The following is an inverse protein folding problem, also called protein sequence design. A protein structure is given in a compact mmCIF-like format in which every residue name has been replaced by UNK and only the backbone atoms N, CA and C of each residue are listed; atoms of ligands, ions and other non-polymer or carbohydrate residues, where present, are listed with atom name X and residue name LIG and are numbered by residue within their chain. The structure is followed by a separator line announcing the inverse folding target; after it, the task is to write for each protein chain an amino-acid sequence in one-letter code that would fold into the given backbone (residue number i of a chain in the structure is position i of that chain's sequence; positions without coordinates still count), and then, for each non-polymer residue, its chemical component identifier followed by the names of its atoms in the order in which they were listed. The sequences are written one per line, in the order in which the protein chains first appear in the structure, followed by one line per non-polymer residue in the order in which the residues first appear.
data_IF_203693375842
#
_entry.id   IF_203693375842
#
_cell.length_a   1.000
_cell.length_b   1.000
_cell.length_c   1.000
_cell.angle_alpha   90.00
_cell.angle_beta   90.00
_cell.angle_gamma   90.00
#
_symmetry.space_group_name_H-M   'P 1'
#
loop_
_entity.id
_entity.type
_entity.pdbx_description
1 polymer ?
#
# COMPACT_ATOMS: atom_id res chain seq x y z
N UNK A 1 -40.52 21.14 5.48
CA UNK A 1 -40.53 20.36 6.50
C UNK A 1 -39.66 19.13 6.52
N UNK A 2 -38.77 18.93 5.81
CA UNK A 2 -38.13 17.66 6.19
C UNK A 2 -37.14 17.40 6.97
N UNK A 3 -37.21 16.65 7.76
CA UNK A 3 -36.49 16.20 9.22
C UNK A 3 -35.34 15.15 8.86
N UNK A 4 -34.07 16.10 9.05
CA UNK A 4 -33.07 14.85 8.71
C UNK A 4 -32.62 14.37 10.11
N UNK A 5 -32.43 13.09 10.22
CA UNK A 5 -32.29 12.57 11.10
C UNK A 5 -30.66 11.91 10.75
N UNK A 6 -30.17 12.24 12.53
CA UNK A 6 -28.58 12.11 12.55
C UNK A 6 -28.02 10.82 12.79
N UNK A 7 -27.01 10.55 12.42
CA UNK A 7 -26.11 9.04 11.86
C UNK A 7 -25.92 8.76 13.60
N UNK A 8 -25.95 7.74 13.99
CA UNK A 8 -24.97 7.69 15.45
C UNK A 8 -23.36 7.58 14.84
N UNK A 9 -23.03 8.05 15.39
CA UNK A 9 -21.15 7.70 15.35
C UNK A 9 -21.44 6.70 17.04
N UNK A 10 -20.83 5.56 16.45
CA UNK A 10 -20.50 4.32 17.37
C UNK A 10 -19.90 3.20 16.86
N UNK A 11 -18.83 2.59 16.87
CA UNK A 11 -18.12 1.33 17.07
C UNK A 11 -17.15 1.34 15.91
N UNK A 12 -16.06 1.82 16.25
CA UNK A 12 -14.38 1.94 15.65
C UNK A 12 -13.51 1.31 17.47
N UNK A 13 -13.77 0.05 17.40
CA UNK A 13 -12.72 -0.66 17.87
C UNK A 13 -13.19 -2.38 17.40
N UNK A 14 -12.78 -2.58 16.68
CA UNK A 14 -13.09 -4.31 16.15
C UNK A 14 -12.83 -4.83 14.74
N UNK A 15 -12.85 -3.84 13.96
CA UNK A 15 -13.49 -3.78 12.11
C UNK A 15 -12.61 -3.87 11.21
N UNK A 16 -11.13 -4.00 11.62
CA UNK A 16 -10.43 -4.03 10.39
C UNK A 16 -10.41 -4.88 9.64
N UNK A 17 -10.95 -6.20 9.82
CA UNK A 17 -11.05 -6.98 8.77
C UNK A 17 -12.13 -6.85 8.28
N UNK A 18 -13.49 -6.58 8.13
CA UNK A 18 -14.48 -6.04 7.86
C UNK A 18 -14.59 -5.25 7.27
N UNK A 19 -13.49 -3.77 7.29
CA UNK A 19 -14.06 -2.49 6.73
C UNK A 19 -12.98 -2.63 5.57
N UNK A 20 -12.17 -3.47 5.46
CA UNK A 20 -11.39 -3.56 4.14
C UNK A 20 -12.24 -4.78 3.23
N UNK A 21 -12.88 -5.77 3.74
CA UNK A 21 -13.59 -6.53 3.01
C UNK A 21 -14.91 -6.18 2.58
N UNK A 22 -15.54 -5.35 3.03
CA UNK A 22 -16.71 -4.21 3.11
C UNK A 22 -16.52 -3.24 2.05
N UNK A 23 -15.44 -2.77 2.28
CA UNK A 23 -14.74 -1.68 0.70
C UNK A 23 -14.60 -2.48 -0.50
N UNK A 24 -14.15 -3.53 -0.67
CA UNK A 24 -14.17 -4.47 -2.02
C UNK A 24 -15.45 -4.62 -2.04
N UNK A 25 -16.36 -5.32 -1.12
CA UNK A 25 -17.77 -5.47 -1.81
C UNK A 25 -18.65 -4.45 -2.13
N UNK A 26 -18.60 -3.49 -1.39
CA UNK A 26 -19.42 -2.57 -1.94
C UNK A 26 -19.54 -1.83 -3.32
N UNK A 27 -18.14 -1.70 -3.71
CA UNK A 27 -18.15 -1.57 -5.39
C UNK A 27 -18.83 -2.47 -6.46
N UNK A 28 -18.99 -3.49 -6.09
CA UNK A 28 -19.39 -4.65 -6.64
C UNK A 28 -21.11 -4.48 -7.36
N UNK A 29 -21.35 -3.33 -7.89
CA UNK A 29 -23.46 -3.12 -7.85
C UNK A 29 -22.89 -3.86 -9.63
N UNK A 30 -23.51 -4.79 -9.98
CA UNK A 30 -24.20 -5.40 -10.82
C UNK A 30 -25.16 -6.30 -10.28
N UNK A 31 -26.34 -6.40 -10.60
CA UNK A 31 -27.74 -6.88 -10.95
C UNK A 31 -27.59 -8.45 -10.54
N UNK A 32 -27.41 -9.46 -9.67
CA UNK A 32 -27.27 -10.37 -9.13
C UNK A 32 -28.43 -11.09 -9.92
N UNK A 33 -28.05 -11.86 -10.41
CA UNK A 33 -29.35 -12.58 -11.05
C UNK A 33 -29.84 -13.87 -10.11
N UNK A 34 -31.05 -13.72 -9.01
CA UNK A 34 -31.44 -14.55 -8.14
C UNK A 34 -31.61 -16.02 -8.86
N UNK A 35 -30.84 -16.91 -8.18
CA UNK A 35 -30.90 -18.11 -8.35
C UNK A 35 -31.42 -18.33 -7.11
N UNK A 36 -32.67 -19.31 -7.54
CA UNK A 36 -33.71 -19.86 -5.84
C UNK A 36 -32.56 -20.88 -5.46
N UNK A 37 -32.92 -20.76 -4.07
CA UNK A 37 -31.47 -21.40 -2.90
C UNK A 37 -32.28 -22.99 -2.97
N UNK A 38 -31.50 -23.95 -3.72
CA UNK A 38 -31.27 -25.13 -3.30
C UNK A 38 -31.36 -25.47 -1.72
N UNK A 39 -32.29 -26.67 -1.24
CA UNK A 39 -32.08 -26.70 0.06
C UNK A 39 -30.53 -26.62 0.58
N UNK A 40 -29.98 -26.30 1.99
CA UNK A 40 -28.86 -26.51 1.91
C UNK A 40 -28.66 -27.61 2.64
N UNK A 41 -27.31 -28.54 2.23
CA UNK A 41 -26.60 -29.48 2.36
C UNK A 41 -26.94 -29.73 3.92
N UNK A 42 -27.34 -31.14 4.66
CA UNK A 42 -26.75 -31.30 5.63
C UNK A 42 -25.71 -31.14 6.60
N UNK A 43 -25.30 -30.08 7.61
CA UNK A 43 -23.71 -29.57 8.16
C UNK A 43 -22.97 -30.82 8.06
N UNK A 44 -22.09 -31.24 7.61
CA UNK A 44 -20.70 -32.26 8.00
C UNK A 44 -20.62 -32.26 9.34
N UNK A 45 -19.87 -33.10 10.09
CA UNK A 45 -19.44 -32.69 11.65
C UNK A 45 -18.25 -31.97 11.09
N UNK A 46 -18.03 -31.32 11.89
CA UNK A 46 -17.45 -29.59 11.78
C UNK A 46 -15.54 -29.81 11.51
N UNK A 47 -15.04 -31.59 12.28
CA UNK A 47 -13.48 -31.98 12.44
C UNK A 47 -13.82 -32.71 10.77
N UNK A 48 -14.24 -32.77 10.01
CA UNK A 48 -14.57 -34.29 8.77
C UNK A 48 -14.16 -33.13 7.44
N UNK A 49 -14.60 -31.40 7.46
CA UNK A 49 -14.77 -30.24 6.72
C UNK A 49 -13.70 -29.76 6.89
N UNK A 50 -13.32 -29.25 8.28
CA UNK A 50 -11.53 -28.92 8.31
C UNK A 50 -10.50 -29.94 7.79
N UNK A 51 -10.50 -30.79 7.98
CA UNK A 51 -9.29 -32.01 7.45
C UNK A 51 -9.44 -31.89 5.90
N UNK A 52 -10.75 -32.09 5.40
CA UNK A 52 -10.97 -32.11 4.00
C UNK A 52 -9.97 -30.66 3.14
N UNK A 53 -10.75 -29.58 3.88
CA UNK A 53 -10.06 -28.24 3.30
C UNK A 53 -8.81 -28.47 3.55
N UNK A 54 -8.16 -28.80 4.82
CA UNK A 54 -6.59 -29.19 4.89
C UNK A 54 -5.96 -29.84 4.08
N UNK A 55 -6.38 -30.86 3.83
CA UNK A 55 -5.90 -31.64 2.88
C UNK A 55 -5.89 -31.25 1.46
N UNK A 56 -6.65 -30.42 0.86
CA UNK A 56 -7.05 -29.86 -0.33
C UNK A 56 -5.86 -28.68 -0.65
N UNK A 57 -5.94 -27.71 0.69
CA UNK A 57 -5.09 -26.75 0.78
C UNK A 57 -3.50 -27.40 0.57
N UNK A 58 -3.08 -28.41 1.50
CA UNK A 58 -1.74 -28.47 1.74
C UNK A 58 -1.30 -29.05 0.00
N UNK A 59 -2.47 -30.19 -0.92
CA UNK A 59 -2.31 -30.65 -1.91
C UNK A 59 -1.63 -29.84 -2.78
N UNK A 60 -2.66 -28.57 -2.56
CA UNK A 60 -2.39 -27.56 -3.47
C UNK A 60 -1.26 -26.60 -3.31
N UNK A 61 -0.86 -26.59 -2.13
CA UNK A 61 0.45 -26.33 -1.86
C UNK A 61 1.93 -26.77 -2.57
N UNK A 62 1.47 -28.81 -2.89
CA UNK A 62 2.51 -28.69 -3.11
C UNK A 62 2.79 -29.17 -4.61
N UNK A 63 1.40 -29.40 -5.08
CA UNK A 63 1.58 -28.90 -6.79
C UNK A 63 1.88 -27.87 -7.17
N UNK A 64 1.88 -26.72 -6.02
CA UNK A 64 2.45 -24.79 -7.00
C UNK A 64 4.30 -25.13 -6.41
N UNK A 65 4.39 -26.19 -5.72
CA UNK A 65 5.55 -26.55 -5.26
C UNK A 65 6.38 -26.95 -6.21
N UNK A 66 6.02 -28.11 -6.79
CA UNK A 66 6.25 -28.93 -8.29
C UNK A 66 6.04 -28.28 -9.47
N UNK A 67 5.18 -27.08 -9.60
CA UNK A 67 5.17 -26.30 -10.81
C UNK A 67 6.49 -25.47 -10.85
N UNK A 68 6.80 -24.70 -9.60
CA UNK A 68 8.17 -24.33 -9.40
C UNK A 68 9.08 -24.59 -9.69
N UNK A 69 9.64 -26.27 -9.29
CA UNK A 69 10.41 -27.33 -9.67
C UNK A 69 10.55 -27.37 -11.25
N UNK A 70 9.29 -27.47 -11.99
CA UNK A 70 9.30 -27.81 -13.72
C UNK A 70 10.05 -26.06 -13.88
N UNK A 71 9.31 -24.75 -13.37
CA UNK A 71 9.51 -23.69 -13.70
C UNK A 71 11.40 -23.34 -13.80
N UNK A 72 11.82 -24.34 -12.72
CA UNK A 72 13.55 -23.89 -12.88
C UNK A 72 14.16 -24.29 -14.14
N UNK A 73 13.34 -25.90 -14.56
CA UNK A 73 14.01 -26.12 -15.78
C UNK A 73 13.38 -25.98 -16.97
N UNK A 74 12.53 -24.95 -16.81
CA UNK A 74 11.86 -24.10 -17.82
C UNK A 74 11.36 -22.89 -18.23
N UNK A 75 12.25 -22.11 -18.47
CA UNK A 75 12.17 -20.34 -17.82
C UNK A 75 10.93 -19.99 -18.77
N UNK A 76 10.27 -21.08 -19.62
CA UNK A 76 8.57 -19.95 -20.34
C UNK A 76 7.76 -20.60 -19.39
N UNK A 77 8.63 -21.26 -18.51
CA UNK A 77 7.08 -21.24 -17.40
C UNK A 77 6.96 -20.68 -15.97
N UNK A 78 8.14 -19.69 -15.80
CA UNK A 78 7.97 -18.99 -14.98
C UNK A 78 7.26 -18.17 -14.34
N UNK A 79 6.51 -16.94 -15.30
CA UNK A 79 5.33 -16.08 -15.17
C UNK A 79 4.02 -16.87 -14.83
N UNK A 80 3.69 -18.09 -15.46
CA UNK A 80 2.98 -19.04 -15.55
C UNK A 80 2.82 -19.55 -13.86
N UNK A 81 3.92 -19.64 -13.49
CA UNK A 81 3.74 -20.31 -12.24
C UNK A 81 3.80 -19.13 -10.80
N UNK A 82 4.54 -18.14 -10.90
CA UNK A 82 4.19 -16.40 -10.48
C UNK A 82 2.77 -16.02 -10.52
N UNK A 83 2.19 -16.08 -11.32
CA UNK A 83 0.81 -16.41 -11.85
C UNK A 83 -0.19 -16.98 -10.78
N UNK A 84 0.18 -18.02 -11.10
CA UNK A 84 -0.85 -19.61 -10.46
C UNK A 84 -0.51 -19.16 -8.88
N UNK A 85 0.40 -18.95 -8.23
CA UNK A 85 1.06 -18.61 -6.90
C UNK A 85 -0.11 -17.08 -6.38
N UNK A 86 -0.10 -16.54 -7.43
CA UNK A 86 -0.61 -15.36 -6.95
C UNK A 86 -2.41 -15.37 -7.10
N UNK A 87 -2.37 -16.09 -7.92
CA UNK A 87 -4.22 -16.68 -7.65
C UNK A 87 -4.73 -17.11 -6.68
N UNK A 88 -3.90 -17.70 -6.25
CA UNK A 88 -3.98 -18.94 -4.67
C UNK A 88 -4.48 -17.66 -3.76
N UNK A 89 -3.69 -16.24 -3.58
CA UNK A 89 -4.19 -15.42 -2.62
C UNK A 89 -5.73 -15.03 -2.45
N UNK A 90 -5.97 -15.09 -3.89
CA UNK A 90 -7.57 -14.64 -4.12
C UNK A 90 -8.07 -15.56 -3.07
N UNK A 91 -8.18 -16.91 -2.77
CA UNK A 91 -8.98 -18.14 -2.79
C UNK A 91 -8.38 -18.08 -0.71
N UNK A 92 -7.52 -17.90 -0.87
CA UNK A 92 -6.54 -18.15 0.61
C UNK A 92 -5.27 -16.83 0.73
N UNK A 93 -6.04 -15.45 1.28
CA UNK A 93 -4.84 -14.60 1.48
C UNK A 93 -3.82 -14.55 2.43
N UNK A 94 -3.87 -15.92 3.19
CA UNK A 94 -2.79 -15.99 4.73
C UNK A 94 -2.34 -17.56 3.93
N UNK A 95 -1.80 -17.97 2.30
CA UNK A 95 -1.58 -18.96 2.52
C UNK A 95 -0.03 -18.80 2.55
N UNK A 96 1.08 -19.80 3.09
CA UNK A 96 2.24 -19.70 2.82
C UNK A 96 2.88 -19.50 1.73
N UNK A 97 2.79 -18.88 0.70
CA UNK A 97 3.57 -18.76 -0.37
C UNK A 97 4.27 -17.60 -0.73
N UNK A 98 4.64 -17.20 0.16
CA UNK A 98 5.19 -15.64 -0.33
C UNK A 98 6.79 -16.41 -0.19
N UNK A 99 7.41 -17.32 0.91
CA UNK A 99 8.70 -18.08 1.08
C UNK A 99 8.77 -18.73 -0.11
N UNK A 100 7.93 -19.22 -1.19
CA UNK A 100 8.09 -19.94 -2.39
C UNK A 100 8.42 -18.89 -3.31
N UNK A 101 7.87 -17.39 -3.54
CA UNK A 101 8.06 -16.46 -4.72
C UNK A 101 9.29 -15.78 -4.05
N UNK A 102 9.78 -15.28 -2.48
CA UNK A 102 11.08 -15.57 -2.44
C UNK A 102 12.23 -15.57 -3.02
N UNK A 103 12.59 -16.83 -2.68
CA UNK A 103 13.24 -18.04 -3.15
C UNK A 103 13.83 -17.92 -4.77
N UNK A 104 12.19 -17.55 -5.32
CA UNK A 104 12.91 -16.85 -6.96
C UNK A 104 12.65 -16.01 -7.15
N UNK A 105 12.13 -14.70 -6.41
CA UNK A 105 12.60 -13.08 -6.60
C UNK A 105 13.82 -12.74 -6.30
N UNK A 106 14.77 -13.15 -5.04
CA UNK A 106 15.77 -12.17 -4.42
C UNK A 106 16.30 -12.73 -5.04
N UNK A 107 17.58 -12.02 -6.04
CA UNK A 107 18.33 -12.05 -6.67
C UNK A 107 19.94 -12.88 -6.18
N UNK A 108 20.07 -12.82 -4.96
CA UNK A 108 21.26 -13.58 -4.28
C UNK A 108 20.05 -15.07 -3.77
N UNK A 109 19.28 -15.94 -4.40
CA UNK A 109 18.96 -16.87 -4.35
C UNK A 109 20.17 -17.86 -5.89
N UNK A 110 20.14 -18.77 -5.58
CA UNK A 110 20.72 -19.59 -6.50
C UNK A 110 19.56 -20.31 -7.51
N UNK A 111 18.05 -19.94 -7.26
CA UNK A 111 17.10 -20.40 -7.87
C UNK A 111 16.21 -19.05 -8.26
N UNK A 112 16.92 -17.95 -8.70
CA UNK A 112 16.53 -16.74 -9.10
C UNK A 112 15.47 -16.50 -10.64
N UNK A 113 14.30 -15.88 -10.75
CA UNK A 113 13.84 -15.79 -11.84
C UNK A 113 13.84 -14.53 -11.85
N UNK A 114 14.72 -13.75 -13.04
CA UNK A 114 14.74 -12.10 -13.43
C UNK A 114 13.00 -12.18 -14.05
N UNK A 115 12.95 -10.75 -13.90
CA UNK A 115 12.14 -10.09 -15.01
C UNK A 115 10.32 -10.64 -14.86
N UNK A 116 10.33 -11.23 -13.60
CA UNK A 116 8.99 -11.80 -13.24
C UNK A 116 7.77 -10.36 -12.99
N UNK A 117 6.87 -11.02 -13.42
CA UNK A 117 5.85 -9.57 -12.97
C UNK A 117 4.66 -9.96 -11.56
N UNK A 118 4.22 -8.95 -11.31
CA UNK A 118 3.38 -9.58 -9.92
C UNK A 118 2.20 -8.45 -9.97
N UNK A 119 1.52 -9.02 -10.73
CA UNK A 119 -0.53 -8.74 -10.90
C UNK A 119 -1.42 -9.08 -10.19
N UNK A 120 -1.79 -8.29 -9.05
CA UNK A 120 -2.78 -8.68 -8.27
C UNK A 120 -3.51 -7.38 -8.63
N UNK A 121 -4.76 -7.33 -9.03
CA UNK A 121 -6.34 -6.30 -8.99
C UNK A 121 -7.34 -7.27 -8.67
N UNK A 122 -7.87 -6.00 -7.34
CA UNK A 122 -8.96 -6.28 -6.67
C UNK A 122 -8.73 -7.85 -5.84
N UNK A 123 -8.18 -7.45 -5.04
CA UNK A 123 -7.98 -8.63 -3.88
C UNK A 123 -7.50 -7.97 -2.43
N UNK A 124 -7.27 -9.43 -1.90
CA UNK A 124 -6.88 -9.24 -0.20
C UNK A 124 -5.31 -10.18 0.21
N UNK A 125 -4.20 -9.80 0.10
CA UNK A 125 -3.10 -10.28 0.64
C UNK A 125 -2.57 -9.68 1.90
N UNK A 126 -2.44 -10.79 2.59
CA UNK A 126 -2.02 -10.90 4.18
C UNK A 126 -0.42 -11.28 3.94
N UNK A 127 0.47 -10.49 5.11
CA UNK A 127 1.49 -10.53 5.51
C UNK A 127 2.75 -10.81 4.38
N UNK A 128 2.28 -9.68 3.65
CA UNK A 128 3.30 -9.54 1.39
C UNK A 128 4.69 -9.57 2.68
N UNK A 129 5.22 -10.46 2.19
CA UNK A 129 6.57 -10.57 1.96
C UNK A 129 7.49 -10.54 0.86
N UNK A 130 8.23 -9.43 0.73
CA UNK A 130 9.22 -9.19 -0.57
C UNK A 130 10.57 -9.01 -0.46
N UNK A 131 10.54 -8.74 0.41
CA UNK A 131 12.20 -8.02 1.51
C UNK A 131 13.31 -8.70 0.42
N UNK A 132 14.01 -7.73 0.07
CA UNK A 132 15.39 -8.01 -1.14
C UNK A 132 14.97 -8.93 -2.39
N UNK A 133 13.84 -8.48 -3.09
CA UNK A 133 13.30 -9.38 -4.24
C UNK A 133 13.53 -8.17 -4.92
N UNK A 134 13.66 -8.35 -6.46
CA UNK A 134 13.66 -8.11 -7.58
C UNK A 134 12.38 -8.61 -8.63
N UNK A 135 11.45 -7.48 -8.64
CA UNK A 135 10.06 -7.54 -9.57
C UNK A 135 10.15 -6.54 -10.56
N UNK A 136 9.72 -7.29 -11.62
CA UNK A 136 9.57 -6.08 -13.23
C UNK A 136 8.81 -4.77 -13.04
N UNK A 137 7.37 -5.81 -13.27
CA UNK A 137 6.13 -4.49 -13.22
C UNK A 137 5.85 -5.00 -11.93
N UNK A 138 4.97 -4.55 -11.25
CA UNK A 138 4.20 -4.80 -9.73
C UNK A 138 2.80 -4.24 -10.00
N UNK A 139 1.90 -4.87 -9.91
CA UNK A 139 0.50 -4.09 -10.33
C UNK A 139 -0.41 -4.69 -9.37
N UNK A 140 -0.56 -3.75 -8.21
CA UNK A 140 -1.24 -3.88 -6.66
C UNK A 140 -2.26 -3.32 -6.57
N UNK A 141 -3.30 -2.58 -7.59
CA UNK A 141 -4.57 -1.73 -7.86
C UNK A 141 -5.48 -2.50 -7.09
N UNK A 142 -5.79 -1.85 -6.64
CA UNK A 142 -7.04 -1.71 -5.45
C UNK A 142 -6.87 -3.28 -4.53
N UNK A 143 -5.57 -3.28 -4.41
CA UNK A 143 -5.85 -4.44 -3.31
C UNK A 143 -5.93 -4.03 -1.69
N UNK A 144 -6.01 -4.69 -1.05
CA UNK A 144 -6.09 -4.60 0.05
C UNK A 144 -5.39 -5.51 0.89
N UNK A 145 -4.05 -4.70 1.64
CA UNK A 145 -3.25 -5.48 2.46
C UNK A 145 -3.13 -5.78 3.91
N UNK A 146 -3.95 -6.86 4.39
CA UNK A 146 -4.44 -7.31 6.09
C UNK A 146 -3.33 -7.24 7.02
N UNK A 147 -2.42 -7.91 7.06
CA UNK A 147 -1.04 -7.56 7.84
C UNK A 147 -0.05 -6.81 7.78
N UNK A 148 1.22 -7.08 8.14
CA UNK A 148 2.15 -6.27 7.63
C UNK A 148 2.74 -6.42 6.01
N UNK A 149 3.05 -5.49 5.33
CA UNK A 149 3.54 -5.57 3.99
C UNK A 149 5.32 -5.35 3.74
N UNK A 150 5.63 -5.90 3.43
CA UNK A 150 7.16 -5.56 3.53
C UNK A 150 7.91 -5.54 2.38
N UNK A 151 8.30 -4.55 1.57
CA UNK A 151 9.02 -4.31 0.43
C UNK A 151 10.43 -3.73 0.92
N UNK A 152 11.26 -3.68 2.18
CA UNK A 152 12.37 -3.45 2.14
C UNK A 152 13.59 -4.25 1.11
N UNK A 153 14.54 -3.28 1.22
CA UNK A 153 15.44 -3.93 -0.09
C UNK A 153 14.56 -4.36 -1.31
N UNK A 154 13.17 -3.89 -1.81
CA UNK A 154 12.91 -4.65 -3.23
C UNK A 154 13.36 -4.00 -4.13
N UNK A 155 13.46 -4.43 -5.64
CA UNK A 155 13.84 -3.45 -6.69
C UNK A 155 12.98 -3.79 -8.06
N UNK A 156 11.89 -2.87 -7.81
CA UNK A 156 11.19 -3.08 -8.93
C UNK A 156 11.61 -2.10 -10.01
N UNK A 157 11.98 -3.06 -11.66
CA UNK A 157 12.88 -2.54 -12.33
C UNK A 157 11.94 -1.82 -13.41
N UNK A 158 10.89 -2.58 -13.14
CA UNK A 158 10.03 -1.66 -14.30
C UNK A 158 8.23 -0.97 -13.38
N UNK A 159 7.38 -0.46 -14.02
CA UNK A 159 6.59 0.37 -12.94
C UNK A 159 5.60 -0.54 -12.06
N UNK A 160 5.51 0.58 -11.41
CA UNK A 160 4.92 -0.01 -9.96
C UNK A 160 3.75 0.81 -9.33
N UNK A 161 2.10 0.07 -9.56
CA UNK A 161 1.08 0.80 -9.51
C UNK A 161 0.84 -0.11 -7.81
N UNK A 162 -0.01 1.29 -7.25
CA UNK A 162 -0.50 0.51 -5.73
C UNK A 162 -1.83 1.69 -5.89
N UNK A 163 -1.97 2.11 -6.69
CA UNK A 163 -3.41 2.96 -6.83
C UNK A 163 -4.56 2.41 -6.37
N UNK A 164 -5.26 3.42 -5.48
CA UNK A 164 -6.83 2.89 -4.75
C UNK A 164 -6.63 1.87 -3.81
N UNK A 165 -5.23 1.29 -3.41
CA UNK A 165 -5.17 -0.05 -2.63
C UNK A 165 -5.16 0.59 -1.36
N UNK A 166 -5.11 -0.23 0.27
CA UNK A 166 -5.28 -0.23 1.74
C UNK A 166 -4.30 -0.97 2.09
N UNK A 167 -3.40 -0.29 2.95
CA UNK A 167 -2.20 -0.75 3.79
C UNK A 167 -2.96 -0.90 5.23
N UNK A 168 -3.44 -2.10 6.11
CA UNK A 168 -4.41 -1.94 7.15
C UNK A 168 -3.59 -1.91 8.07
N UNK A 169 -1.92 -2.69 8.22
CA UNK A 169 -1.16 -2.70 8.95
C UNK A 169 0.50 -2.02 8.56
N UNK A 170 1.69 -2.14 8.87
CA UNK A 170 2.78 -1.36 8.48
C UNK A 170 2.82 -1.84 7.12
N UNK A 171 3.27 -0.43 5.92
CA UNK A 171 3.55 -0.66 4.96
C UNK A 171 5.25 -0.13 5.12
N UNK A 172 5.86 -1.31 4.87
CA UNK A 172 7.45 -1.23 4.87
C UNK A 172 8.31 -1.33 3.69
N UNK A 173 8.39 -0.01 2.79
CA UNK A 173 9.55 0.25 1.83
C UNK A 173 11.24 0.93 1.85
N UNK A 174 12.05 0.33 3.05
CA UNK A 174 12.98 0.68 3.72
C UNK A 174 13.65 0.43 2.49
N UNK A 175 14.55 1.35 1.77
CA UNK A 175 15.61 1.39 0.91
C UNK A 175 14.98 0.40 -0.47
N UNK A 176 13.68 0.32 -0.60
CA UNK A 176 13.42 0.11 -1.67
C UNK A 176 13.78 1.03 -3.46
N UNK A 177 13.50 0.39 -3.95
CA UNK A 177 14.45 1.02 -5.77
C UNK A 177 12.86 1.15 -6.74
N UNK A 178 12.75 2.52 -6.76
CA UNK A 178 11.41 2.33 -8.10
C UNK A 178 12.00 2.74 -9.48
N UNK A 179 12.85 1.65 -10.13
CA UNK A 179 13.88 2.13 -11.71
C UNK A 179 12.95 2.85 -12.45
N UNK A 180 11.87 2.49 -12.87
CA UNK A 180 10.52 3.26 -13.69
C UNK A 180 9.81 3.90 -12.61
N UNK A 181 9.77 5.00 -11.74
CA UNK A 181 8.53 5.33 -11.00
C UNK A 181 7.49 4.02 -9.54
N UNK A 182 6.66 4.98 -9.39
CA UNK A 182 5.85 4.37 -8.66
C UNK A 182 4.53 5.12 -8.52
N UNK A 183 3.42 4.47 -8.42
CA UNK A 183 1.93 5.19 -8.19
C UNK A 183 1.20 4.60 -7.47
N UNK A 184 0.86 5.57 -6.31
CA UNK A 184 0.13 5.18 -4.78
C UNK A 184 -0.87 6.28 -4.59
N UNK A 185 -1.42 6.82 -5.78
CA UNK A 185 -2.33 7.96 -5.73
C UNK A 185 -3.77 7.23 -5.20
N UNK A 186 -3.87 7.58 -4.46
CA UNK A 186 -5.24 7.53 -3.70
C UNK A 186 -5.13 5.92 -2.79
N UNK A 187 -3.84 5.80 -2.47
CA UNK A 187 -3.92 4.91 -1.57
C UNK A 187 -3.94 5.26 0.03
N UNK A 188 -4.36 3.94 1.34
CA UNK A 188 -4.50 4.65 2.06
C UNK A 188 -3.72 3.77 3.20
N UNK A 189 -3.14 4.51 3.89
CA UNK A 189 -2.21 3.89 4.91
C UNK A 189 -2.85 3.78 6.36
N UNK A 190 -2.83 3.17 7.12
CA UNK A 190 -3.51 3.05 8.16
C UNK A 190 -2.70 2.85 9.35
N UNK A 191 -1.43 1.88 9.18
CA UNK A 191 -0.26 2.02 10.29
C UNK A 191 0.61 2.66 9.40
N UNK A 192 1.91 2.32 10.14
CA UNK A 192 3.08 3.04 9.87
C UNK A 192 3.29 2.94 8.24
N UNK A 193 3.44 3.82 7.63
CA UNK A 193 4.45 3.96 6.37
C UNK A 193 5.66 4.24 6.08
N UNK A 194 6.88 3.56 6.10
CA UNK A 194 8.13 3.71 6.29
C UNK A 194 8.68 3.75 4.81
N UNK A 195 9.16 4.63 4.17
CA UNK A 195 10.13 4.80 2.91
C UNK A 195 11.18 5.61 2.74
N UNK A 196 12.07 4.76 4.72
CA UNK A 196 13.20 5.93 4.59
C UNK A 196 14.20 5.31 3.58
N UNK A 197 15.03 6.35 2.66
CA UNK A 197 16.06 5.85 1.98
C UNK A 197 15.41 5.20 0.74
N UNK A 198 14.54 5.14 0.23
CA UNK A 198 13.85 4.90 -1.25
C UNK A 198 14.78 5.56 -2.29
N UNK A 199 14.58 5.18 -3.23
CA UNK A 199 14.88 5.35 -4.38
C UNK A 199 13.68 5.75 -5.45
N UNK A 200 13.50 6.70 -6.51
CA UNK A 200 12.82 6.75 -7.64
C UNK A 200 13.88 7.42 -8.91
N UNK A 201 13.90 6.56 -9.81
CA UNK A 201 14.41 7.28 -11.19
C UNK A 201 13.29 7.69 -11.81
N UNK A 202 11.79 7.30 -12.33
CA UNK A 202 10.89 7.22 -13.00
C UNK A 202 10.12 8.63 -11.89
N UNK A 203 8.66 8.83 -12.15
CA UNK A 203 7.30 9.82 -11.93
C UNK A 203 7.12 9.10 -10.96
N UNK A 204 7.24 9.89 -9.59
CA UNK A 204 6.25 9.20 -8.61
C UNK A 204 5.04 9.56 -7.83
N UNK A 205 3.71 9.25 -7.59
CA UNK A 205 3.01 10.35 -7.22
C UNK A 205 2.10 9.27 -6.29
N UNK A 206 2.02 10.45 -4.77
CA UNK A 206 1.18 10.39 -3.81
C UNK A 206 -0.04 10.38 -3.42
N UNK A 207 -0.57 11.50 -4.80
CA UNK A 207 -1.53 12.49 -5.16
C UNK A 207 -3.01 11.84 -4.13
N UNK A 208 -3.75 12.51 -3.28
CA UNK A 208 -5.06 12.11 -2.63
C UNK A 208 -5.02 11.04 -1.99
N UNK A 209 -3.39 10.83 -1.86
CA UNK A 209 -2.91 9.40 -0.46
C UNK A 209 -2.99 9.71 0.97
N UNK A 210 -3.25 8.93 1.81
CA UNK A 210 -4.12 8.83 3.24
C UNK A 210 -2.86 8.39 4.19
N UNK A 211 -2.03 9.26 4.60
CA UNK A 211 -1.19 8.77 5.90
C UNK A 211 -1.89 8.82 7.36
N UNK A 212 -2.31 8.10 7.98
CA UNK A 212 -3.47 7.97 9.13
C UNK A 212 -2.51 7.52 10.81
N UNK A 213 -1.52 7.30 10.41
CA UNK A 213 0.20 6.95 11.56
C UNK A 213 1.31 7.66 10.98
N UNK A 214 2.51 7.34 11.58
CA UNK A 214 3.16 8.23 11.27
C UNK A 214 4.03 7.38 10.10
N UNK A 215 4.46 8.65 8.95
CA UNK A 215 5.24 8.73 8.14
C UNK A 215 6.28 8.92 7.70
N UNK A 216 7.40 7.89 7.08
CA UNK A 216 8.68 8.31 7.47
C UNK A 216 9.13 8.32 5.54
N UNK A 217 9.91 9.74 5.39
CA UNK A 217 10.76 9.87 3.83
C UNK A 217 11.79 10.00 4.38
N UNK A 218 12.79 9.65 5.68
CA UNK A 218 13.77 10.09 5.52
C UNK A 218 14.50 9.48 4.83
N UNK A 219 15.41 10.62 4.47
CA UNK A 219 17.07 10.14 2.97
C UNK A 219 16.49 9.52 2.20
N UNK A 220 15.10 9.67 1.69
CA UNK A 220 14.77 9.42 0.39
C UNK A 220 14.97 10.00 -0.47
N UNK A 221 15.20 9.54 -2.05
CA UNK A 221 15.96 10.36 -3.07
C UNK A 221 14.51 10.04 -4.28
N UNK A 222 13.77 11.15 -4.84
CA UNK A 222 13.26 11.32 -6.04
C UNK A 222 14.03 11.39 -7.01
N UNK A 223 14.52 10.60 -8.24
CA UNK A 223 15.32 10.80 -9.19
C UNK A 223 14.56 11.89 -10.46
N UNK A 224 13.14 11.79 -9.96
CA UNK A 224 12.14 12.63 -11.09
C UNK A 224 11.32 13.19 -10.27
N UNK A 225 10.20 14.10 -10.75
CA UNK A 225 9.25 14.93 -10.22
C UNK A 225 8.19 13.60 -9.44
N UNK A 226 8.32 14.46 -8.08
CA UNK A 226 7.52 13.53 -7.57
C UNK A 226 6.04 14.74 -7.08
N UNK A 227 4.85 14.16 -6.70
CA UNK A 227 3.76 14.15 -6.13
C UNK A 227 3.18 14.12 -5.21
N UNK A 228 2.81 15.12 -3.90
CA UNK A 228 2.12 14.84 -2.82
C UNK A 228 0.62 15.74 -2.63
N UNK A 229 -0.10 15.60 -3.96
CA UNK A 229 -1.11 16.49 -4.20
C UNK A 229 -1.87 16.31 -3.75
N UNK A 230 -2.60 17.36 -2.66
CA UNK A 230 -3.78 16.69 -1.75
C UNK A 230 -3.72 15.78 -0.81
N UNK A 231 -3.05 15.29 -0.41
CA UNK A 231 -1.90 14.28 0.29
C UNK A 231 -2.57 14.50 1.74
N UNK A 232 -2.77 13.41 2.62
CA UNK A 232 -3.46 14.09 3.67
C UNK A 232 -2.18 13.08 4.82
N UNK A 233 -1.72 13.94 5.56
CA UNK A 233 -0.53 13.12 6.55
C UNK A 233 -1.99 13.06 8.22
N UNK A 234 -2.48 12.75 8.65
CA UNK A 234 -2.76 12.86 10.15
C UNK A 234 -1.41 12.38 11.24
N UNK A 235 -0.56 11.47 11.34
CA UNK A 235 0.59 11.52 12.03
C UNK A 235 1.55 12.16 11.66
N UNK A 236 2.27 11.75 12.52
CA UNK A 236 3.86 12.61 12.72
C UNK A 236 4.25 12.73 11.29
N UNK A 237 5.20 12.87 10.43
CA UNK A 237 5.81 13.03 9.17
C UNK A 237 6.91 13.26 9.01
N UNK A 238 8.14 12.91 8.22
CA UNK A 238 9.66 13.06 8.42
C UNK A 238 10.04 13.08 6.72
N UNK A 239 10.67 14.32 6.58
CA UNK A 239 11.15 14.22 4.79
C UNK A 239 12.81 14.56 5.35
N UNK A 240 13.24 14.26 6.38
CA UNK A 240 14.84 14.69 6.59
C UNK A 240 15.53 14.38 5.96
N UNK A 241 16.41 14.92 5.30
CA UNK A 241 17.56 14.72 4.41
C UNK A 241 16.81 14.35 3.35
N UNK A 242 15.56 14.62 2.90
CA UNK A 242 15.15 13.57 1.55
C UNK A 242 15.75 14.74 0.52
N UNK A 243 15.89 13.89 -0.65
CA UNK A 243 16.08 14.53 -1.79
C UNK A 243 15.56 14.29 -3.07
N UNK A 244 14.58 15.56 -3.61
CA UNK A 244 13.94 15.69 -4.65
C UNK A 244 14.95 16.73 -5.44
N UNK A 245 15.41 16.00 -6.97
CA UNK A 245 15.88 15.87 -8.14
C UNK A 245 15.29 16.66 -9.04
N UNK A 246 14.13 17.25 -8.56
CA UNK A 246 13.10 18.18 -9.82
C UNK A 246 11.70 19.02 -8.52
N UNK A 247 11.00 19.47 -8.98
CA UNK A 247 9.92 20.18 -8.05
C UNK A 247 9.24 19.09 -7.24
N UNK A 248 8.96 19.06 -6.01
CA UNK A 248 8.35 18.65 -5.01
C UNK A 248 7.18 18.90 -4.57
N UNK A 249 5.91 18.66 -4.92
CA UNK A 249 4.64 19.23 -5.32
C UNK A 249 3.43 18.88 -4.08
N UNK A 250 3.47 19.82 -3.23
CA UNK A 250 2.59 19.43 -1.94
C UNK A 250 1.00 20.35 -2.35
N UNK A 251 0.67 20.64 -3.02
CA UNK A 251 -0.25 21.60 -3.98
C UNK A 251 -1.77 20.52 -2.46
N UNK A 252 -2.32 21.69 -1.64
CA UNK A 252 -3.65 21.14 -1.18
C UNK A 252 -3.39 20.19 -0.20
N UNK A 253 -1.87 19.86 0.34
CA UNK A 253 -1.62 18.68 1.55
C UNK A 253 -1.81 18.76 2.55
N UNK A 254 -2.51 18.30 3.37
CA UNK A 254 -2.59 18.53 4.91
C UNK A 254 -1.74 17.91 5.97
N UNK A 255 -1.37 18.88 6.64
CA UNK A 255 -0.64 18.08 7.55
C UNK A 255 -1.26 18.13 9.25
N UNK A 256 -1.54 17.07 9.92
CA UNK A 256 -2.33 16.78 11.03
C UNK A 256 -1.59 16.86 11.97
N UNK A 257 -0.15 16.15 11.99
CA UNK A 257 0.77 15.51 12.81
C UNK A 257 1.89 17.02 12.61
N UNK A 258 3.40 16.29 13.56
CA UNK A 258 4.53 16.94 13.62
C UNK A 258 4.91 16.83 11.80
N UNK A 259 5.42 18.20 11.30
CA UNK A 259 5.94 17.69 9.64
C UNK A 259 7.36 17.98 10.05
N UNK A 260 8.59 17.57 9.83
CA UNK A 260 10.20 17.87 9.69
C UNK A 260 10.81 17.52 8.50
N UNK A 261 11.18 18.60 7.87
CA UNK A 261 11.88 18.72 6.62
C UNK A 261 13.44 18.93 6.90
N UNK A 262 13.82 19.18 8.15
CA UNK A 262 15.05 18.77 8.04
C UNK A 262 15.97 18.94 7.10
N UNK A 263 17.06 19.37 6.70
CA UNK A 263 18.01 18.80 5.42
C UNK A 263 17.27 18.14 4.01
N UNK A 264 15.90 18.55 3.97
CA UNK A 264 15.55 18.14 2.84
C UNK A 264 15.70 19.82 1.42
N UNK A 265 16.21 18.77 0.33
CA UNK A 265 16.49 19.68 -0.64
C UNK A 265 15.53 19.30 -1.99
N UNK A 266 15.39 20.45 -2.70
CA UNK A 266 14.28 20.47 -4.16
C UNK A 266 15.11 21.38 -4.80
N UNK A 267 14.75 21.20 -6.13
CA UNK A 267 14.45 22.58 -7.22
C UNK A 267 13.78 23.75 -6.58
N UNK A 268 12.63 23.38 -6.38
CA UNK A 268 11.38 23.86 -5.67
C UNK A 268 11.00 22.94 -4.75
N UNK A 269 10.01 23.40 -3.74
CA UNK A 269 8.69 23.17 -2.66
C UNK A 269 7.62 23.84 -3.40
N UNK A 270 6.68 23.73 -3.80
CA UNK A 270 5.14 24.10 -4.17
C UNK A 270 4.11 23.49 -2.72
N UNK A 271 3.77 24.26 -2.29
CA UNK A 271 2.64 23.93 -1.39
C UNK A 271 1.40 24.93 -1.52
N UNK A 272 1.14 25.45 -2.55
CA UNK A 272 -0.36 26.15 -2.99
C UNK A 272 -1.45 25.47 -2.32
N UNK A 273 -2.28 25.80 -1.80
CA UNK A 273 -3.37 25.92 -1.04
C UNK A 273 -3.11 24.67 0.06
N UNK A 274 -1.84 24.60 0.46
CA UNK A 274 -1.47 23.11 1.53
C UNK A 274 -1.61 24.08 2.92
N UNK A 275 -2.11 23.27 3.96
CA UNK A 275 -2.66 23.11 5.21
C UNK A 275 -1.89 22.56 6.34
N UNK A 276 -1.87 23.53 7.44
CA UNK A 276 -0.95 22.58 8.58
C UNK A 276 -2.43 22.81 9.81
N UNK A 277 -2.31 21.75 10.77
CA UNK A 277 -3.05 22.00 11.89
C UNK A 277 -1.97 22.20 12.72
N UNK A 278 -2.51 23.53 13.94
CA UNK A 278 -2.23 24.39 14.54
C UNK A 278 -2.78 24.54 15.96
N UNK A 279 -3.52 23.07 16.07
CA UNK A 279 -4.64 23.41 17.46
C UNK A 279 -3.45 21.92 18.41
N UNK A 280 -2.28 21.53 17.80
CA UNK A 280 -1.52 20.92 18.15
C UNK A 280 -0.43 20.84 18.54
N UNK A 281 0.37 21.37 20.01
CA UNK A 281 1.37 21.66 20.14
C UNK A 281 2.90 20.96 20.09
N UNK A 282 3.08 20.78 18.72
CA UNK A 282 4.18 20.32 17.67
C UNK A 282 4.80 21.30 17.20
N UNK A 283 6.28 21.50 17.31
CA UNK A 283 7.86 22.27 16.15
C UNK A 283 7.50 21.38 15.24
N UNK A 284 7.23 22.48 14.00
CA UNK A 284 7.45 22.26 12.28
C UNK A 284 8.53 22.53 12.12
N UNK A 285 9.28 22.02 11.31
CA UNK A 285 10.43 22.28 10.63
C UNK A 285 10.47 22.28 8.63
N UNK A 286 9.80 23.29 8.49
CA UNK A 286 9.83 23.09 6.94
C UNK A 286 10.92 23.79 6.23
N UNK A 287 10.90 23.76 4.73
CA UNK A 287 12.12 24.02 3.79
C UNK A 287 12.09 25.38 4.05
N UNK A 288 13.45 25.90 3.45
CA UNK A 288 13.56 27.34 3.97
C UNK A 288 13.01 28.38 2.75
N UNK A 289 12.27 29.20 3.42
CA UNK A 289 11.54 30.59 2.73
C UNK A 289 9.14 30.12 2.98
N UNK A 290 9.56 28.98 3.35
CA UNK A 290 8.05 28.42 3.60
C UNK A 290 7.80 28.59 5.38
N UNK A 291 6.29 29.31 5.31
CA UNK A 291 6.15 29.76 6.80
C UNK A 291 4.46 29.31 6.78
N UNK A 292 4.19 29.11 8.30
CA UNK A 292 2.44 28.96 8.56
C UNK A 292 2.24 30.05 8.34
N UNK A 293 1.02 30.57 8.04
CA UNK A 293 0.34 31.93 8.22
C UNK A 293 -0.26 31.65 9.74
N UNK A 294 -1.59 32.78 9.50
CA UNK A 294 -2.51 32.76 10.81
C UNK A 294 -3.73 31.73 10.34
N UNK A 295 -4.14 30.68 11.94
CA UNK A 295 -5.14 29.82 11.56
C UNK A 295 -6.41 31.05 11.12
N UNK A 296 -7.41 30.09 9.99
CA UNK A 296 -8.41 30.53 9.23
C UNK A 296 -9.75 30.92 10.50
N UNK A 297 -10.46 31.98 10.64
CA UNK A 297 -11.29 31.71 11.99
C UNK A 297 -12.54 31.03 11.92
N UNK A 298 -13.16 30.36 10.85
CA UNK A 298 -14.11 29.81 10.77
C UNK A 298 -14.24 28.15 10.21
N UNK A 299 -13.08 27.47 10.82
CA UNK A 299 -13.08 26.10 10.39
C UNK A 299 -12.50 25.35 11.82
N UNK A 300 -13.53 24.44 12.16
CA UNK A 300 -13.19 23.26 12.75
C UNK A 300 -11.96 22.37 12.80
N UNK A 301 -11.41 23.00 13.56
CA UNK A 301 -9.66 22.44 14.19
C UNK A 301 -9.14 23.68 13.12
N UNK A 302 -8.34 24.23 13.75
CA UNK A 302 -7.20 25.26 13.32
C UNK A 302 -6.30 25.02 12.62
N UNK A 303 -6.68 25.20 11.20
CA UNK A 303 -5.86 24.76 10.29
C UNK A 303 -5.05 26.41 9.61
N UNK A 304 -3.77 26.27 9.17
CA UNK A 304 -3.08 27.27 8.60
C UNK A 304 -2.64 27.07 7.26
N UNK A 305 -2.58 27.86 6.12
CA UNK A 305 -2.33 27.93 5.16
C UNK A 305 -0.51 28.09 4.92
N UNK A 306 0.09 27.00 4.22
CA UNK A 306 1.49 27.08 4.04
C UNK A 306 1.57 28.26 2.71
N UNK A 307 2.68 29.02 3.26
CA UNK A 307 3.12 29.85 2.28
C UNK A 307 4.78 30.48 1.86
#
# INVERSE_FOLDING_TARGET
MSTLTPFPLLALIGAVSGAVTAWVLLRRDRPAQVLTPSAPPEPMPDGVTARLLADEREARLDALRSLAEEADEDPGLRQDCVDEVLAQFRTDPHAPLWELLREHLRRDSPRFWPGMDLHVVFGLLADVDLRGCEVRDGVFRTVGFAGDAHFEDTVFTGKVNFEESCFARHALFDRARFEAGANFEHTTFTGTAAFPGITTHGRTWFDAARFSARTDFAAAGFGDGVSFGGVGFSGPTTFRDARFAAVALFGQARFGGHADFTGAVAAAFEFAGARVRTDVHVVHTWPDGVTAGEPAPRHPGRWAELR
#
